data_IF_118245386542
#
_entry.id   IF_118245386542
#
_cell.length_a   1.000
_cell.length_b   1.000
_cell.length_c   1.000
_cell.angle_alpha   90.00
_cell.angle_beta   90.00
_cell.angle_gamma   90.00
#
_symmetry.space_group_name_H-M   'P 1'
#
loop_
_entity.id
_entity.type
_entity.pdbx_description
1 polymer ?
#
# COMPACT_ATOMS: atom_id res chain seq x y z
N UNK A 1 0.09 -6.52 27.65
CA UNK A 1 1.64 -5.34 27.13
C UNK A 1 1.15 -5.57 25.88
N UNK A 2 1.13 -3.95 25.36
CA UNK A 2 0.63 -3.50 23.97
C UNK A 2 1.96 -3.00 23.69
N UNK A 3 2.19 -3.61 22.37
CA UNK A 3 3.98 -3.53 21.89
C UNK A 3 4.10 -2.24 21.08
N UNK A 4 4.65 -0.76 22.08
CA UNK A 4 4.61 0.46 21.81
C UNK A 4 5.45 0.42 20.40
N UNK A 5 5.13 0.22 18.99
CA UNK A 5 5.92 0.37 17.85
C UNK A 5 6.57 1.71 17.41
N UNK A 6 7.53 1.50 17.17
CA UNK A 6 8.56 2.84 17.04
C UNK A 6 7.85 3.28 15.84
N UNK A 7 7.15 4.42 15.72
CA UNK A 7 6.82 5.43 14.29
C UNK A 7 7.57 5.48 13.57
N UNK A 8 9.01 5.57 13.70
CA UNK A 8 10.10 5.61 12.76
C UNK A 8 9.96 4.36 12.16
N UNK A 9 9.98 3.26 12.56
CA UNK A 9 10.09 2.19 12.00
C UNK A 9 8.76 1.88 11.11
N UNK A 10 7.38 2.25 12.08
CA UNK A 10 6.21 1.94 11.02
C UNK A 10 6.00 2.88 9.91
N UNK A 11 7.00 4.01 9.71
CA UNK A 11 6.65 4.73 8.89
C UNK A 11 7.60 4.38 7.65
N UNK A 12 8.60 3.62 8.02
CA UNK A 12 10.05 2.88 7.06
C UNK A 12 9.12 2.10 6.62
N UNK A 13 8.49 1.41 7.15
CA UNK A 13 7.80 0.00 6.65
C UNK A 13 7.27 0.48 5.69
N UNK A 14 5.87 1.38 5.63
CA UNK A 14 4.90 2.51 4.92
C UNK A 14 5.34 2.42 3.92
N UNK A 15 6.70 3.16 3.59
CA UNK A 15 7.49 3.75 2.58
C UNK A 15 8.15 2.64 1.53
N UNK A 16 8.35 1.43 2.39
CA UNK A 16 8.88 0.60 1.72
C UNK A 16 7.71 -0.35 1.15
N UNK A 17 6.72 -0.48 1.70
CA UNK A 17 5.41 -1.00 0.83
C UNK A 17 4.88 -0.37 -0.29
N UNK A 18 4.70 1.18 -0.26
CA UNK A 18 5.01 2.04 -1.18
C UNK A 18 5.71 1.87 -2.45
N UNK A 19 6.97 1.42 -1.86
CA UNK A 19 7.79 0.95 -3.82
C UNK A 19 7.39 0.00 -3.90
N UNK A 20 7.22 -1.12 -3.34
CA UNK A 20 6.66 -2.28 -3.84
C UNK A 20 5.43 -2.31 -4.35
N UNK A 21 4.24 -1.99 -4.06
CA UNK A 21 3.09 -1.56 -4.98
C UNK A 21 3.71 -0.85 -6.27
N UNK A 22 4.29 0.19 -5.96
CA UNK A 22 4.59 0.95 -7.48
C UNK A 22 5.28 0.09 -8.40
N UNK A 23 6.07 -0.66 -8.16
CA UNK A 23 6.73 -1.64 -8.71
C UNK A 23 5.87 -2.79 -9.43
N UNK A 24 4.78 -3.48 -8.87
CA UNK A 24 4.04 -4.55 -9.05
C UNK A 24 2.89 -3.67 -9.88
N UNK A 25 2.46 -1.97 -10.21
CA UNK A 25 1.64 -1.66 -10.95
C UNK A 25 2.05 -1.35 -12.16
N UNK A 26 3.52 -0.80 -12.12
CA UNK A 26 4.24 -0.59 -13.54
C UNK A 26 4.30 -2.00 -14.45
N UNK A 27 4.47 -3.30 -13.53
CA UNK A 27 4.52 -4.70 -14.02
C UNK A 27 2.78 -4.96 -14.28
N UNK A 28 2.03 -4.94 -14.00
CA UNK A 28 0.53 -4.89 -14.37
C UNK A 28 0.29 -4.04 -15.49
N UNK A 29 0.82 -2.59 -15.46
CA UNK A 29 0.28 -1.64 -16.53
C UNK A 29 0.83 -2.18 -17.99
N UNK A 30 2.03 -2.69 -18.10
CA UNK A 30 3.13 -3.23 -18.70
C UNK A 30 2.33 -4.65 -19.32
N UNK A 31 1.89 -5.22 -18.64
CA UNK A 31 1.36 -6.56 -19.52
C UNK A 31 -0.17 -6.93 -18.68
N UNK A 32 -1.04 -6.22 -19.05
CA UNK A 32 -2.62 -6.02 -18.83
C UNK A 32 -3.10 -7.39 -19.12
N UNK A 33 -3.18 -8.20 -20.09
CA UNK A 33 -3.38 -9.63 -20.39
C UNK A 33 -2.34 -10.75 -20.20
N UNK A 34 -1.72 -10.26 -19.48
CA UNK A 34 -0.86 -11.95 -18.70
C UNK A 34 -1.96 -12.66 -18.14
N UNK A 35 -1.91 -14.24 -18.05
CA UNK A 35 -2.42 -15.17 -17.66
C UNK A 35 -2.05 -14.50 -15.59
N UNK A 36 -1.21 -13.80 -15.35
CA UNK A 36 -0.79 -13.63 -13.57
C UNK A 36 -1.28 -12.43 -13.28
N UNK A 37 -1.83 -11.72 -14.25
CA UNK A 37 -2.26 -10.38 -13.49
C UNK A 37 -3.34 -10.35 -12.58
N UNK A 38 -4.03 -11.68 -12.37
CA UNK A 38 -5.22 -11.50 -11.39
C UNK A 38 -4.27 -12.12 -9.85
N UNK A 39 -3.00 -13.00 -10.17
CA UNK A 39 -1.97 -12.99 -8.71
C UNK A 39 -1.22 -11.60 -8.87
N UNK A 40 -0.70 -10.86 -9.31
CA UNK A 40 0.01 -9.67 -9.52
C UNK A 40 -1.21 -8.41 -8.67
N UNK A 41 -2.42 -8.37 -8.80
CA UNK A 41 -3.38 -7.62 -8.52
C UNK A 41 -3.49 -7.61 -6.73
N UNK A 42 -3.90 -9.55 -6.65
CA UNK A 42 -3.81 -10.11 -5.50
C UNK A 42 -3.08 -9.79 -4.22
N UNK A 43 -1.74 -9.81 -5.05
CA UNK A 43 -0.58 -9.26 -4.39
C UNK A 43 -0.68 -7.98 -4.02
N UNK A 44 -1.01 -6.91 -4.92
CA UNK A 44 -1.05 -5.45 -4.85
C UNK A 44 -1.88 -5.65 -3.22
N UNK A 45 -3.52 -5.91 -3.51
CA UNK A 45 -4.26 -5.78 -2.26
C UNK A 45 -3.91 -5.98 -1.37
N UNK A 46 -2.66 -7.22 -0.92
CA UNK A 46 -2.21 -7.23 0.23
C UNK A 46 -1.28 -6.68 0.81
N UNK A 47 -0.70 -5.87 -0.23
CA UNK A 47 0.42 -5.18 0.54
C UNK A 47 -0.37 -3.47 0.41
N UNK A 48 -1.21 -3.05 -0.18
CA UNK A 48 -2.32 -2.03 0.81
C UNK A 48 -2.78 -2.44 1.81
N UNK A 49 -3.53 -3.95 2.38
CA UNK A 49 -3.75 -3.73 3.35
C UNK A 49 -2.67 -4.22 4.68
N UNK A 50 -1.19 -4.41 4.11
CA UNK A 50 0.21 -3.71 5.16
C UNK A 50 0.04 -2.66 5.28
N UNK A 51 0.00 -1.66 4.51
CA UNK A 51 0.07 -0.82 4.56
C UNK A 51 -0.92 0.24 5.44
N UNK A 52 -2.31 0.05 5.22
CA UNK A 52 -2.96 0.03 6.52
C UNK A 52 -3.04 -0.44 8.01
N UNK A 53 -2.69 -1.09 7.93
CA UNK A 53 -2.06 -2.04 9.38
C UNK A 53 -1.50 -1.77 9.73
N UNK A 54 0.11 -0.94 9.10
CA UNK A 54 1.09 -0.49 9.92
C UNK A 54 0.83 1.11 10.14
N UNK A 55 0.29 1.96 9.08
CA UNK A 55 -0.60 3.05 9.41
C UNK A 55 -1.70 3.16 10.82
N UNK A 56 -2.32 2.30 10.96
CA UNK A 56 -3.22 1.48 12.11
C UNK A 56 -2.57 1.64 13.47
N UNK A 57 -1.50 1.88 13.51
CA UNK A 57 -0.32 1.29 15.23
C UNK A 57 0.23 2.53 14.66
N UNK A 58 0.22 3.29 14.25
CA UNK A 58 0.95 4.61 14.54
C UNK A 58 0.12 5.70 15.41
N UNK A 59 0.70 6.77 15.93
CA UNK A 59 -0.25 7.56 16.88
C UNK A 59 -0.71 8.42 16.00
N UNK A 60 -2.16 9.48 15.86
CA UNK A 60 -2.34 10.07 15.35
C UNK A 60 -2.08 11.28 14.66
N UNK A 61 -0.54 11.94 14.71
CA UNK A 61 -0.09 12.32 13.64
C UNK A 61 0.29 12.27 12.87
N UNK A 62 1.32 10.75 13.11
CA UNK A 62 1.89 10.05 11.88
C UNK A 62 0.84 9.65 11.29
N UNK A 63 -0.44 8.66 11.72
CA UNK A 63 -1.14 8.48 10.65
C UNK A 63 -2.09 9.01 9.69
N UNK A 64 -2.32 10.21 10.21
CA UNK A 64 -2.94 11.79 9.63
C UNK A 64 -2.00 11.64 8.52
N UNK A 65 -0.65 11.99 8.79
CA UNK A 65 0.55 12.31 8.29
C UNK A 65 0.56 11.48 6.77
N UNK A 66 0.56 9.65 6.92
CA UNK A 66 0.71 8.97 6.09
C UNK A 66 -0.35 8.38 5.22
N UNK A 67 -0.90 9.12 5.99
CA UNK A 67 -3.11 9.05 5.22
C UNK A 67 -3.06 9.88 3.61
N UNK A 68 -2.65 11.19 3.86
CA UNK A 68 -2.60 12.25 3.30
C UNK A 68 -1.30 11.61 2.14
N UNK A 69 -0.03 10.90 2.35
CA UNK A 69 0.89 10.61 2.02
C UNK A 69 0.18 9.52 0.40
N UNK A 70 -0.49 8.45 1.72
CA UNK A 70 -0.42 7.34 0.46
C UNK A 70 -1.86 7.76 -0.33
N UNK A 71 -2.54 8.83 -0.23
CA UNK A 71 -3.39 8.87 -1.13
C UNK A 71 -3.85 8.93 -2.70
N UNK A 72 -2.83 10.01 -2.94
CA UNK A 72 -2.66 9.63 -4.53
C UNK A 72 -2.62 8.45 -5.01
N UNK A 73 -1.58 7.24 -4.59
CA UNK A 73 -1.32 6.16 -4.69
C UNK A 73 -2.81 5.40 -4.44
N UNK A 74 -3.15 5.45 -3.53
CA UNK A 74 -4.38 4.51 -3.20
C UNK A 74 -5.75 4.93 -4.42
N UNK A 75 -6.02 5.95 -4.27
CA UNK A 75 -6.99 6.46 -5.42
C UNK A 75 -6.75 6.36 -6.77
N UNK A 76 -5.57 6.45 -7.13
CA UNK A 76 -5.15 5.88 -8.67
C UNK A 76 -5.29 4.46 -8.73
N UNK A 77 -4.72 3.46 -7.92
CA UNK A 77 -5.28 2.18 -7.81
C UNK A 77 -6.74 1.70 -7.72
N UNK A 78 -7.08 2.43 -6.82
CA UNK A 78 -8.78 1.68 -6.86
C UNK A 78 -9.45 2.25 -7.88
N UNK A 79 -9.23 3.32 -8.68
CA UNK A 79 -9.77 3.45 -9.57
C UNK A 79 -9.39 3.01 -10.81
N UNK A 80 -8.31 2.54 -11.54
CA UNK A 80 -8.45 1.40 -12.48
C UNK A 80 -8.37 0.03 -12.17
N UNK A 81 -8.02 -0.46 -10.85
CA UNK A 81 -8.28 -1.81 -10.26
C UNK A 81 -9.11 -2.27 -9.34
N UNK A 82 -9.97 -1.47 -8.94
CA UNK A 82 -10.88 -2.31 -8.03
C UNK A 82 -11.78 -1.66 -8.46
N UNK A 83 -12.24 -1.56 -9.57
CA UNK A 83 -13.70 -1.99 -9.97
C UNK A 83 -14.52 -3.02 -10.48
N UNK A 84 -16.24 -2.98 -10.26
CA UNK A 84 -16.63 -4.21 -10.32
C UNK A 84 -17.22 -4.98 -11.60
#
# INVERSE_FOLDING_TARGET
MSLSYSNSILNRTVQNLLVLIEEHLIAMQRDSHSPEFDSWKSEVDYLWKRVFENISLMDNKNQEKNLQNIKPAWMDYITHYQQP
#
